data_IF_424166438575
#
_entry.id   IF_424166438575
#
_cell.length_a   1.000
_cell.length_b   1.000
_cell.length_c   1.000
_cell.angle_alpha   90.00
_cell.angle_beta   90.00
_cell.angle_gamma   90.00
#
_symmetry.space_group_name_H-M   'P 1'
#
loop_
_entity.id
_entity.type
_entity.pdbx_description
1 polymer ?
#
# COMPACT_ATOMS: atom_id res chain seq x y z
N UNK A 1 -15.46 -16.24 -2.36
CA UNK A 1 -14.53 -16.10 -3.99
C UNK A 1 -13.06 -15.16 -3.37
N UNK A 2 -13.93 -13.90 -2.56
CA UNK A 2 -12.74 -13.08 -3.40
C UNK A 2 -11.09 -13.28 -2.65
N UNK A 3 -11.49 -14.23 -1.55
CA UNK A 3 -10.37 -14.59 -0.48
C UNK A 3 -9.58 -15.73 -1.65
N UNK A 4 -9.97 -16.31 -2.05
CA UNK A 4 -9.51 -17.13 -3.06
C UNK A 4 -8.91 -16.88 -4.33
N UNK A 5 -9.54 -15.75 -4.42
CA UNK A 5 -8.44 -15.60 -5.83
C UNK A 5 -8.01 -14.52 -5.12
N UNK A 6 -7.81 -13.63 -3.80
CA UNK A 6 -6.20 -13.17 -3.51
C UNK A 6 -5.12 -13.89 -3.35
N UNK A 7 -5.84 -15.74 -2.75
CA UNK A 7 -4.63 -16.69 -2.14
C UNK A 7 -4.01 -16.85 -3.54
N UNK A 8 -5.17 -17.21 -4.98
CA UNK A 8 -4.35 -17.70 -6.06
C UNK A 8 -3.70 -16.80 -6.74
N UNK A 9 -4.17 -15.53 -6.57
CA UNK A 9 -3.80 -14.65 -7.51
C UNK A 9 -3.95 -14.34 -9.18
N UNK A 10 -5.32 -15.24 -9.31
CA UNK A 10 -5.84 -15.36 -10.68
C UNK A 10 -7.15 -15.62 -10.38
N UNK A 11 -7.81 -15.07 -11.24
CA UNK A 11 -9.42 -15.16 -11.67
C UNK A 11 -9.79 -15.30 -13.29
N UNK A 12 -10.93 -16.39 -13.78
CA UNK A 12 -11.16 -16.61 -14.43
C UNK A 12 -11.39 -15.65 -15.49
N UNK A 13 -11.59 -14.91 -16.76
CA UNK A 13 -11.60 -14.32 -17.75
C UNK A 13 -13.38 -14.17 -17.79
N UNK A 14 -14.01 -15.40 -17.76
CA UNK A 14 -15.59 -15.02 -17.74
C UNK A 14 -16.08 -14.65 -16.44
N UNK A 15 -15.64 -15.21 -15.46
CA UNK A 15 -15.92 -14.69 -14.27
C UNK A 15 -15.19 -12.93 -13.90
N UNK A 16 -14.58 -12.84 -14.46
CA UNK A 16 -13.75 -11.08 -14.17
C UNK A 16 -15.03 -10.42 -14.77
N UNK A 17 -15.02 -10.80 -16.29
CA UNK A 17 -16.41 -9.97 -17.28
C UNK A 17 -17.24 -9.87 -16.51
N UNK A 18 -17.97 -10.44 -16.05
CA UNK A 18 -19.12 -9.99 -14.94
C UNK A 18 -19.37 -9.21 -14.27
N UNK A 19 -18.27 -9.15 -13.19
CA UNK A 19 -18.06 -8.00 -12.52
C UNK A 19 -18.18 -7.02 -12.64
N UNK A 20 -18.73 -5.93 -12.05
CA UNK A 20 -19.20 -4.99 -12.43
C UNK A 20 -17.73 -4.17 -12.08
N UNK A 21 -18.07 -2.84 -12.87
CA UNK A 21 -16.48 -1.63 -13.53
C UNK A 21 -15.68 -1.73 -11.80
N UNK A 22 -16.70 -1.28 -10.80
CA UNK A 22 -16.64 -0.70 -9.65
C UNK A 22 -15.70 -2.14 -8.55
N UNK A 23 -16.22 -3.09 -8.93
CA UNK A 23 -15.82 -4.23 -8.41
C UNK A 23 -14.58 -5.10 -8.85
N UNK A 24 -14.68 -4.59 -9.80
CA UNK A 24 -12.75 -4.79 -11.03
C UNK A 24 -11.94 -4.13 -10.41
N UNK A 25 -12.11 -2.72 -9.74
CA UNK A 25 -11.41 -1.81 -9.40
C UNK A 25 -11.01 -2.01 -8.18
N UNK A 26 -11.99 -2.46 -7.33
CA UNK A 26 -11.59 -2.75 -5.88
C UNK A 26 -10.74 -4.16 -5.43
N UNK A 27 -11.21 -5.16 -6.42
CA UNK A 27 -10.35 -6.54 -6.94
C UNK A 27 -9.36 -6.09 -7.10
N UNK A 28 -8.77 -5.49 -8.51
CA UNK A 28 -7.36 -5.49 -8.81
C UNK A 28 -6.78 -4.32 -7.67
N UNK A 29 -7.50 -3.66 -7.04
CA UNK A 29 -6.27 -2.97 -5.70
C UNK A 29 -6.21 -3.78 -4.78
N UNK A 30 -6.82 -4.87 -4.41
CA UNK A 30 -6.51 -5.62 -2.83
C UNK A 30 -5.12 -7.26 -3.77
N UNK A 31 -5.50 -7.08 -5.15
CA UNK A 31 -4.61 -8.10 -5.83
C UNK A 31 -3.10 -7.22 -5.67
N UNK A 32 -3.27 -6.08 -5.45
CA UNK A 32 -1.84 -5.46 -6.26
C UNK A 32 -1.59 -5.03 -4.75
N UNK A 33 -2.49 -4.68 -3.81
CA UNK A 33 -2.30 -4.58 -2.44
C UNK A 33 -0.99 -5.94 -1.77
N UNK A 34 -1.84 -6.98 -2.38
CA UNK A 34 -1.66 -9.06 -1.73
C UNK A 34 -0.10 -9.06 -2.30
N UNK A 35 0.82 -8.65 -4.00
CA UNK A 35 1.50 -8.90 -4.47
C UNK A 35 2.64 -8.01 -3.63
N UNK A 36 2.37 -7.09 -3.56
CA UNK A 36 3.22 -5.85 -2.65
C UNK A 36 3.76 -6.78 -1.31
N UNK A 37 2.61 -7.06 -0.09
CA UNK A 37 2.60 -8.13 0.56
C UNK A 37 3.53 -9.04 0.73
N UNK A 38 3.26 -9.67 0.05
CA UNK A 38 3.73 -11.46 -0.58
C UNK A 38 5.78 -10.85 -0.98
N UNK A 39 5.62 -9.72 -1.78
CA UNK A 39 6.86 -9.16 -2.35
C UNK A 39 7.96 -8.90 -0.97
N UNK A 40 7.28 -7.99 -0.08
CA UNK A 40 7.60 -7.26 1.10
C UNK A 40 8.28 -8.55 2.09
N UNK A 41 7.51 -9.77 2.14
CA UNK A 41 7.71 -11.14 3.27
C UNK A 41 9.28 -11.53 2.46
N UNK A 42 8.92 -12.04 1.12
CA UNK A 42 10.12 -12.54 0.05
C UNK A 42 11.20 -11.99 0.39
N UNK A 43 11.15 -10.34 0.22
CA UNK A 43 12.67 -9.63 0.32
C UNK A 43 13.18 -10.08 1.86
N UNK A 44 12.49 -9.58 2.99
CA UNK A 44 13.01 -9.31 4.36
C UNK A 44 13.40 -11.14 4.79
N UNK A 45 12.62 -12.06 3.89
CA UNK A 45 12.49 -13.22 4.67
C UNK A 45 14.75 -13.75 3.74
N UNK A 46 14.88 -13.43 2.57
CA UNK A 46 16.08 -13.58 1.85
C UNK A 46 17.16 -12.80 2.75
N UNK A 47 16.75 -11.51 2.99
CA UNK A 47 17.93 -10.56 3.58
C UNK A 47 18.22 -11.03 5.02
N UNK A 48 16.97 -11.72 5.66
CA UNK A 48 17.14 -12.43 6.84
C UNK A 48 18.24 -13.74 6.73
N UNK A 49 17.86 -14.63 5.49
CA UNK A 49 18.79 -15.50 5.18
C UNK A 49 20.34 -15.60 5.08
N UNK A 50 20.48 -14.26 4.03
CA UNK A 50 21.58 -13.49 3.93
C UNK A 50 22.54 -12.85 4.99
N UNK A 51 21.95 -12.59 5.73
CA UNK A 51 22.35 -11.94 7.65
C UNK A 51 22.57 -13.40 8.13
N UNK A 52 21.77 -14.51 8.04
CA UNK A 52 21.92 -15.89 9.09
C UNK A 52 23.33 -16.82 8.37
N UNK A 53 23.86 -16.37 7.46
CA UNK A 53 24.71 -16.99 6.11
C UNK A 53 25.94 -16.28 6.62
N UNK A 54 26.25 -14.79 6.53
CA UNK A 54 26.70 -13.79 7.15
C UNK A 54 27.59 -14.22 9.01
N UNK A 55 26.41 -14.95 9.85
CA UNK A 55 26.46 -14.83 11.34
C UNK A 55 27.38 -16.67 11.39
N UNK A 56 26.74 -17.53 10.22
CA UNK A 56 27.11 -19.23 10.11
C UNK A 56 28.79 -19.46 10.08
N UNK A 57 29.36 -18.12 9.18
CA UNK A 57 31.17 -18.13 9.62
C UNK A 57 31.48 -17.12 10.44
N UNK A 58 32.04 -18.45 11.22
CA UNK A 58 32.59 -18.51 12.53
C UNK A 58 33.98 -17.25 12.79
N UNK A 59 33.85 -16.51 13.26
CA UNK A 59 35.26 -15.97 13.24
C UNK A 59 35.75 -16.85 14.52
N UNK A 60 37.08 -17.28 13.57
CA UNK A 60 38.12 -18.31 14.00
C UNK A 60 38.29 -18.01 15.45
N UNK A 61 38.26 -18.53 16.54
CA UNK A 61 38.70 -18.04 17.84
C UNK A 61 40.14 -18.32 18.12
N UNK A 62 40.78 -17.15 18.10
CA UNK A 62 41.42 -16.23 19.52
C UNK A 62 42.29 -17.46 19.99
N UNK A 63 43.54 -17.83 19.23
CA UNK A 63 45.03 -17.55 20.12
C UNK A 63 45.37 -16.18 20.19
N UNK A 64 45.51 -15.10 21.41
CA UNK A 64 45.96 -14.09 22.07
C UNK A 64 45.82 -12.86 20.97
N UNK A 65 44.18 -12.30 21.16
CA UNK A 65 44.72 -10.91 20.48
C UNK A 65 45.75 -10.13 20.37
N UNK A 66 46.75 -9.85 19.70
CA UNK A 66 47.14 -9.13 19.52
C UNK A 66 47.07 -8.07 18.28
N UNK A 67 46.99 -7.00 18.56
CA UNK A 67 46.85 -6.03 17.45
C UNK A 67 48.33 -6.08 16.84
N UNK A 68 48.14 -6.66 15.53
CA UNK A 68 49.61 -6.22 14.87
C UNK A 68 49.02 -5.10 13.67
N UNK A 69 49.43 -4.27 13.72
CA UNK A 69 49.37 -3.02 12.76
C UNK A 69 49.73 -3.78 11.62
N UNK A 70 48.89 -3.50 10.27
CA UNK A 70 49.85 -3.43 8.92
C UNK A 70 51.04 -1.84 9.01
N UNK A 71 52.15 -2.52 8.62
CA UNK A 71 53.02 -1.39 8.13
C UNK A 71 53.37 -1.40 6.54
N UNK A 72 53.18 0.01 6.46
CA UNK A 72 53.18 0.62 4.98
C UNK A 72 54.87 0.47 4.77
N UNK A 73 54.95 0.26 3.09
CA UNK A 73 56.09 -0.09 2.77
C UNK A 73 57.36 1.79 3.84
N UNK A 74 56.70 2.64 4.25
CA UNK A 74 57.69 3.46 5.15
C UNK A 74 57.36 3.02 6.25
N UNK A 75 57.09 2.31 7.01
CA UNK A 75 57.36 1.11 8.32
C UNK A 75 56.68 2.25 9.09
N UNK A 76 55.58 2.73 8.70
CA UNK A 76 54.30 3.43 9.65
C UNK A 76 53.36 2.36 9.30
N UNK A 77 52.24 3.22 10.28
CA UNK A 77 51.15 2.13 10.11
C UNK A 77 50.23 2.29 8.87
N UNK A 78 49.81 1.16 8.37
CA UNK A 78 49.10 1.21 7.01
C UNK A 78 47.49 2.21 7.61
N UNK A 79 47.40 2.91 6.74
CA UNK A 79 46.45 3.51 6.91
C UNK A 79 45.36 3.83 5.22
N UNK A 80 43.95 3.02 4.93
CA UNK A 80 43.18 3.47 3.71
C UNK A 80 42.41 4.15 4.35
N UNK A 81 42.77 5.23 3.02
CA UNK A 81 41.28 6.20 3.12
C UNK A 81 40.43 5.53 1.94
N UNK A 82 39.28 6.23 2.63
CA UNK A 82 38.08 5.52 1.99
C UNK A 82 38.01 6.62 0.75
N UNK A 83 38.47 5.67 -0.93
CA UNK A 83 37.93 7.22 -2.01
C UNK A 83 39.51 7.23 -2.53
N UNK A 84 40.97 7.11 -1.53
CA UNK A 84 42.06 7.36 -2.14
C UNK A 84 42.81 6.57 -2.79
N UNK A 85 42.32 5.00 -2.72
CA UNK A 85 43.03 4.03 -3.47
C UNK A 85 43.23 3.74 -4.98
N UNK A 86 43.72 3.38 -5.94
CA UNK A 86 43.98 3.40 -7.11
C UNK A 86 42.23 2.11 -7.74
N UNK A 87 41.48 3.20 -8.47
CA UNK A 87 40.21 2.64 -8.84
C UNK A 87 39.12 2.20 -7.92
N UNK A 88 38.82 2.73 -6.55
CA UNK A 88 38.22 3.48 -5.95
C UNK A 88 37.03 4.95 -6.28
N UNK A 89 36.22 5.02 -5.76
CA UNK A 89 35.16 6.16 -6.08
C UNK A 89 35.59 7.70 -4.99
N UNK A 90 35.89 8.41 -5.52
CA UNK A 90 35.98 9.37 -4.15
C UNK A 90 34.73 9.79 -3.19
N UNK A 91 35.86 9.82 -1.99
CA UNK A 91 34.48 9.34 -0.41
C UNK A 91 32.91 10.92 -0.89
N UNK A 92 33.26 12.06 -1.59
CA UNK A 92 32.63 13.19 -1.57
C UNK A 92 31.33 12.17 -2.71
N UNK A 93 31.80 11.45 -3.82
CA UNK A 93 30.75 10.84 -4.39
C UNK A 93 30.31 9.65 -3.70
N UNK A 94 30.77 8.50 -2.91
CA UNK A 94 29.99 7.60 -1.83
C UNK A 94 29.00 8.09 -1.28
N UNK A 95 29.28 9.32 -0.59
CA UNK A 95 28.70 10.19 0.51
C UNK A 95 27.30 10.76 -0.47
N UNK A 96 27.83 11.31 -1.23
CA UNK A 96 26.51 12.03 -2.07
C UNK A 96 25.24 10.82 -2.87
N UNK A 97 26.37 9.84 -2.91
CA UNK A 97 25.09 8.01 -3.32
C UNK A 97 24.34 8.07 -2.35
N UNK A 98 24.85 8.00 -1.13
CA UNK A 98 24.26 7.27 0.04
C UNK A 98 23.00 8.20 0.37
N UNK A 99 23.07 9.72 0.39
CA UNK A 99 22.11 10.77 0.72
C UNK A 99 21.49 11.02 -0.54
N UNK A 100 21.65 10.61 -1.68
CA UNK A 100 20.80 10.32 -3.08
C UNK A 100 19.79 9.08 -2.43
N UNK A 101 20.36 8.38 -1.90
CA UNK A 101 19.81 6.86 -1.91
C UNK A 101 18.75 6.70 -0.89
N UNK A 102 18.89 7.90 0.44
CA UNK A 102 18.26 7.91 1.46
C UNK A 102 17.06 8.85 0.93
N UNK A 103 17.24 10.22 -0.13
CA UNK A 103 16.80 11.59 -0.68
C UNK A 103 15.55 10.52 -1.17
N UNK A 104 15.98 9.45 -2.15
CA UNK A 104 14.97 8.47 -2.51
C UNK A 104 13.55 7.90 -1.82
N UNK A 105 14.68 7.15 -1.28
CA UNK A 105 13.68 6.40 -0.28
C UNK A 105 12.64 7.38 0.80
N UNK A 106 13.07 8.69 1.00
CA UNK A 106 12.09 9.34 1.50
C UNK A 106 10.98 9.69 0.64
N UNK A 107 11.46 9.80 -0.59
CA UNK A 107 10.73 10.72 -1.00
C UNK A 107 9.24 9.81 -1.55
N UNK A 108 9.81 8.44 -1.85
CA UNK A 108 8.53 7.28 -2.05
C UNK A 108 7.94 6.74 -0.65
N UNK A 109 8.56 6.86 0.41
CA UNK A 109 7.91 7.18 1.66
C UNK A 109 6.39 8.06 1.38
N UNK A 110 7.15 9.67 1.68
CA UNK A 110 6.18 10.71 1.13
C UNK A 110 4.72 10.34 -0.26
N UNK A 111 5.31 10.02 -1.44
CA UNK A 111 4.57 10.05 -2.25
C UNK A 111 3.38 8.35 -1.75
N UNK A 112 4.07 7.25 -1.13
CA UNK A 112 3.06 6.83 -0.11
C UNK A 112 2.14 6.70 0.00
N UNK A 113 2.40 8.19 1.18
CA UNK A 113 1.54 8.53 2.36
C UNK A 113 0.69 9.45 1.65
N UNK A 114 0.84 10.17 0.59
CA UNK A 114 0.22 10.89 -0.38
C UNK A 114 -0.87 10.12 -0.86
N UNK A 115 -0.61 9.08 -1.55
CA UNK A 115 -1.56 7.93 -2.19
C UNK A 115 -2.33 7.56 -1.44
N UNK A 116 -1.86 7.26 -0.13
CA UNK A 116 -3.15 6.43 0.57
C UNK A 116 -4.13 7.45 0.71
N UNK A 117 -3.61 9.19 1.28
CA UNK A 117 -4.23 9.81 1.86
C UNK A 117 -4.97 10.43 0.82
N UNK A 118 -5.10 10.43 -0.75
CA UNK A 118 -5.80 10.49 -1.83
C UNK A 118 -6.58 9.18 -1.77
N UNK A 119 -6.57 8.37 -1.50
CA UNK A 119 -7.06 6.67 -1.29
C UNK A 119 -8.67 7.16 -0.70
N UNK A 120 -7.79 7.63 0.60
CA UNK A 120 -9.15 7.96 2.13
C UNK A 120 -9.94 8.74 1.10
N UNK A 121 -9.45 10.02 0.69
CA UNK A 121 -10.22 11.11 0.20
C UNK A 121 -11.39 10.55 -0.90
N UNK A 122 -10.77 9.67 -1.53
CA UNK A 122 -11.81 8.94 -2.81
C UNK A 122 -12.93 8.04 -2.37
N UNK A 123 -12.16 7.38 -1.43
CA UNK A 123 -13.18 6.55 -0.73
C UNK A 123 -14.06 7.51 0.27
N UNK A 124 -14.08 8.44 0.78
CA UNK A 124 -14.85 9.28 1.86
C UNK A 124 -15.71 10.15 0.74
N UNK A 125 -14.93 10.47 -0.55
CA UNK A 125 -16.32 10.97 -1.84
C UNK A 125 -17.43 9.86 -2.35
N UNK A 126 -16.80 8.50 -2.45
CA UNK A 126 -17.38 7.70 -2.54
C UNK A 126 -19.04 6.84 -1.15
N UNK A 127 -18.33 7.52 -0.23
CA UNK A 127 -19.46 6.96 0.91
C UNK A 127 -20.35 7.80 0.72
N UNK A 128 -19.89 9.49 0.72
CA UNK A 128 -20.86 10.64 0.52
C UNK A 128 -21.43 10.42 -0.70
N UNK A 129 -21.47 9.90 -1.58
CA UNK A 129 -22.22 10.03 -3.18
C UNK A 129 -22.72 8.84 -2.46
N UNK A 130 -22.61 7.97 -1.96
CA UNK A 130 -23.63 6.77 -1.86
C UNK A 130 -24.43 7.22 -1.03
N UNK A 131 -23.79 7.78 0.25
CA UNK A 131 -24.97 8.45 1.13
C UNK A 131 -25.80 9.77 0.59
N UNK A 132 -25.54 10.36 -0.53
CA UNK A 132 -26.41 11.53 -1.38
C UNK A 132 -27.47 10.62 -2.38
N UNK A 133 -27.11 9.29 -2.80
CA UNK A 133 -27.95 9.01 -3.86
C UNK A 133 -28.95 8.03 -2.74
N UNK A 134 -28.52 7.33 -1.77
CA UNK A 134 -29.35 6.64 -1.05
C UNK A 134 -30.41 7.51 -0.29
N UNK A 135 -30.22 8.75 0.07
CA UNK A 135 -31.30 10.41 0.49
C UNK A 135 -31.80 10.40 -0.50
N UNK A 136 -31.65 10.52 -1.68
CA UNK A 136 -32.75 10.46 -2.67
C UNK A 136 -33.42 9.53 -3.04
N UNK A 137 -33.48 8.46 -3.23
CA UNK A 137 -34.42 7.65 -2.80
C UNK A 137 -34.96 7.54 -2.01
N UNK A 138 -34.88 7.71 -1.04
CA UNK A 138 -35.56 7.73 0.24
C UNK A 138 -36.55 9.01 0.15
N UNK A 139 -35.72 10.36 -0.38
CA UNK A 139 -36.80 11.36 -0.40
C UNK A 139 -37.92 11.31 -1.19
N UNK A 140 -37.64 10.27 -2.10
CA UNK A 140 -38.77 9.82 -3.52
C UNK A 140 -39.36 9.28 -3.28
N UNK A 141 -39.44 8.67 -2.16
CA UNK A 141 -40.55 7.38 -1.74
C UNK A 141 -41.05 8.14 -0.39
N UNK A 142 -40.52 8.94 0.06
CA UNK A 142 -41.62 9.92 1.00
C UNK A 142 -42.78 10.34 0.53
N UNK A 143 -41.77 11.10 -1.22
CA UNK A 143 -43.05 12.05 -1.69
C UNK A 143 -43.90 11.43 -2.35
N UNK A 144 -43.85 10.11 -2.64
CA UNK A 144 -44.68 9.21 -3.44
C UNK A 144 -45.65 8.64 -2.09
N UNK A 145 -45.37 8.28 -0.93
CA UNK A 145 -46.20 7.80 0.57
C UNK A 145 -46.73 9.04 1.03
N UNK A 146 -46.29 10.21 0.87
CA UNK A 146 -47.33 11.52 0.87
C UNK A 146 -48.05 11.79 0.25
N UNK A 147 -47.75 11.50 -1.23
CA UNK A 147 -49.19 11.71 -2.22
C UNK A 147 -50.06 10.60 -2.02
N UNK A 148 -50.09 9.23 -1.88
CA UNK A 148 -50.80 8.06 -1.74
C UNK A 148 -51.36 8.32 -0.66
N UNK A 149 -50.95 9.23 0.85
CA UNK A 149 -51.99 9.55 1.90
C UNK A 149 -53.20 10.40 1.67
N UNK A 150 -51.95 11.62 0.86
CA UNK A 150 -52.88 12.48 0.33
C UNK A 150 -54.60 11.85 -0.68
N UNK A 151 -54.11 10.99 -1.38
CA UNK A 151 -54.93 10.43 -2.43
C UNK A 151 -56.33 9.68 -1.55
N UNK A 152 -55.83 9.31 -0.26
CA UNK A 152 -56.53 8.14 0.38
C UNK A 152 -57.50 9.13 1.42
N UNK A 153 -57.05 10.34 1.89
CA UNK A 153 -57.87 11.14 1.82
C UNK A 153 -59.16 11.93 1.33
N UNK A 154 -58.32 12.11 0.42
CA UNK A 154 -59.24 12.93 -1.12
C UNK A 154 -60.73 11.83 -1.23
N UNK A 155 -59.94 10.69 -1.08
CA UNK A 155 -61.11 9.37 -1.45
C UNK A 155 -61.95 9.11 -0.57
N UNK A 156 -61.41 9.54 0.71
CA UNK A 156 -62.26 9.36 2.21
C UNK A 156 -63.63 10.31 1.70
N UNK A 157 -62.92 11.43 1.90
CA UNK A 157 -64.01 12.51 2.10
C UNK A 157 -65.01 13.01 0.44
N UNK A 158 -64.45 12.45 -0.12
CA UNK A 158 -65.80 12.32 -1.61
C UNK A 158 -66.36 10.84 -1.41
N UNK A 159 -65.90 9.62 -0.58
CA UNK A 159 -67.35 9.18 0.13
C UNK A 159 -67.95 9.35 1.16
N UNK A 160 -67.50 9.95 1.73
CA UNK A 160 -68.52 10.75 2.87
C UNK A 160 -69.55 12.13 2.53
N UNK A 161 -69.16 12.45 1.57
CA UNK A 161 -69.91 13.14 0.68
C UNK A 161 -70.78 12.75 -0.30
N UNK A 162 -70.90 11.64 -0.94
CA UNK A 162 -71.85 11.18 -1.44
C UNK A 162 -72.56 10.46 -0.15
N UNK A 163 -72.26 9.88 0.63
CA UNK A 163 -73.20 8.94 1.63
C UNK A 163 -73.94 10.51 2.71
N UNK A 164 -73.86 11.34 2.23
CA UNK A 164 -74.97 12.63 2.91
C UNK A 164 -75.93 13.38 2.00
#
# INVERSE_FOLDING_TARGET
MLQQILRDMYIDPELLAELNEEQKHILFYKMREEQVRRWKERDKQAKEEEDALKRTVRPKQNNGKHIQWLLGTDGEVWVWIMGDAPGDKPYEQISEELIAERARQQAQKEAEELWKQKEAEITKKFRDAMAKEKARIVAEKWKIETEDRKAAKLMEEKIQEELK
#
